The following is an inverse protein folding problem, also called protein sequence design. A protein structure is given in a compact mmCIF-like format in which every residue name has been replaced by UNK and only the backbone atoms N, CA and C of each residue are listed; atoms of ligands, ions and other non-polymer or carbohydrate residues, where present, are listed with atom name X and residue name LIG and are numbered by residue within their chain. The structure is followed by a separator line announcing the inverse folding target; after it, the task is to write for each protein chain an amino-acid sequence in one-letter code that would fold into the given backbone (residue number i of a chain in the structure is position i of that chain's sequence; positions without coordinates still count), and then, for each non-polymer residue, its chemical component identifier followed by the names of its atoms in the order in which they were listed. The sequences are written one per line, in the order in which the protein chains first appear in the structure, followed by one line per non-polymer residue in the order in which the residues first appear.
data_IF_286260853080
#
_entry.id   IF_286260853080
#
_cell.length_a   1.000
_cell.length_b   1.000
_cell.length_c   1.000
_cell.angle_alpha   90.00
_cell.angle_beta   90.00
_cell.angle_gamma   90.00
#
_symmetry.space_group_name_H-M   'P 1'
#
loop_
_entity.id
_entity.type
_entity.pdbx_description
1 polymer ?
#
# COMPACT_ATOMS: atom_id res chain seq x y z
N UNK A 1 15.57 -18.51 -8.34
CA UNK A 1 14.00 -18.19 -8.14
C UNK A 1 13.14 -18.71 -7.71
N UNK A 2 13.33 -19.89 -8.78
CA UNK A 2 11.77 -20.87 -8.79
C UNK A 2 11.09 -21.45 -7.66
N UNK A 3 11.93 -21.81 -6.13
CA UNK A 3 11.36 -21.95 -5.13
C UNK A 3 10.75 -20.84 -4.47
N UNK A 4 10.78 -19.36 -5.01
CA UNK A 4 10.91 -18.23 -4.39
C UNK A 4 9.14 -18.13 -5.05
N UNK A 5 8.48 -18.07 -5.97
CA UNK A 5 7.88 -18.29 -6.89
C UNK A 5 6.76 -19.09 -6.71
N UNK A 6 7.38 -20.70 -6.88
CA UNK A 6 6.66 -21.63 -6.02
C UNK A 6 5.84 -21.61 -5.16
N UNK A 7 6.78 -21.18 -4.44
CA UNK A 7 6.19 -21.39 -2.69
C UNK A 7 5.62 -19.83 -2.43
N UNK A 8 5.32 -18.76 -3.15
CA UNK A 8 5.09 -17.40 -2.75
C UNK A 8 5.59 -16.30 -2.23
N UNK A 9 6.94 -16.77 -1.80
CA UNK A 9 7.53 -16.09 -1.28
C UNK A 9 7.93 -14.77 -1.63
N UNK A 10 7.87 -13.80 -0.63
CA UNK A 10 7.35 -12.23 -1.29
C UNK A 10 5.87 -11.55 -1.45
N UNK A 11 5.06 -12.61 -1.05
CA UNK A 11 3.67 -12.23 -1.17
C UNK A 11 3.37 -11.24 0.52
N UNK A 12 3.82 -11.52 1.03
CA UNK A 12 3.92 -10.50 2.62
C UNK A 12 4.70 -9.60 2.32
N UNK A 13 5.65 -9.35 1.60
CA UNK A 13 7.00 -8.25 1.51
C UNK A 13 6.05 -7.12 0.78
N UNK A 14 5.25 -7.79 0.01
CA UNK A 14 4.40 -6.61 -1.18
C UNK A 14 3.39 -6.04 -0.40
N UNK A 15 2.61 -6.87 0.47
CA UNK A 15 1.54 -6.17 1.62
C UNK A 15 2.43 -5.62 2.06
N UNK A 16 3.12 -5.64 3.10
CA UNK A 16 4.09 -4.63 4.23
C UNK A 16 4.24 -3.48 3.37
N UNK A 17 4.63 -3.54 2.35
CA UNK A 17 5.21 -1.93 1.27
C UNK A 17 4.15 -2.00 0.94
N UNK A 18 2.97 -2.06 0.67
CA UNK A 18 1.44 -1.16 0.70
C UNK A 18 1.15 -0.57 1.47
N UNK A 19 1.11 -1.43 2.75
CA UNK A 19 0.59 -0.27 4.16
C UNK A 19 1.56 0.70 4.27
N UNK A 20 2.92 -0.23 4.08
CA UNK A 20 4.17 1.57 4.33
C UNK A 20 4.03 2.44 3.55
N UNK A 21 3.23 2.30 2.09
CA UNK A 21 2.85 3.13 1.50
C UNK A 21 1.40 4.02 1.30
N UNK A 22 0.16 2.91 1.60
CA UNK A 22 -0.86 3.78 2.53
C UNK A 22 -0.40 4.74 3.60
N UNK A 23 0.46 4.14 5.03
CA UNK A 23 0.46 5.41 5.93
C UNK A 23 1.37 6.55 5.22
N UNK A 24 2.42 6.22 4.54
CA UNK A 24 3.59 7.51 4.25
C UNK A 24 2.64 8.81 3.27
N UNK A 25 1.36 8.08 2.35
CA UNK A 25 1.27 8.86 1.28
C UNK A 25 -0.59 9.39 1.78
N UNK A 26 -1.36 8.69 1.80
CA UNK A 26 -2.50 8.76 2.58
C UNK A 26 -2.84 9.34 3.99
N UNK A 27 -1.94 8.75 4.86
CA UNK A 27 -2.90 8.91 5.83
C UNK A 27 -1.99 8.69 6.93
N UNK A 28 -1.41 9.80 7.94
CA UNK A 28 -0.72 9.28 9.01
C UNK A 28 -1.66 9.09 10.19
N UNK A 29 -2.88 9.25 10.48
CA UNK A 29 -4.08 9.07 11.46
C UNK A 29 -4.97 8.79 10.68
N UNK A 30 -5.99 7.95 11.17
CA UNK A 30 -7.42 8.00 10.66
C UNK A 30 -8.17 8.95 11.45
N UNK A 31 -9.10 10.13 10.84
CA UNK A 31 -9.71 10.74 11.13
C UNK A 31 -10.80 10.63 12.17
N UNK A 32 -11.99 9.48 11.95
CA UNK A 32 -13.08 9.47 12.79
C UNK A 32 -12.78 8.86 13.76
N UNK A 33 -13.26 9.04 14.90
CA UNK A 33 -13.00 8.53 16.02
C UNK A 33 -14.50 7.14 16.00
N UNK A 34 -14.80 6.99 15.35
CA UNK A 34 -16.19 5.92 14.76
C UNK A 34 -15.31 4.85 13.95
N UNK A 35 -15.49 3.35 14.67
CA UNK A 35 -14.38 2.56 14.45
C UNK A 35 -15.31 2.12 12.46
N UNK A 36 -16.47 1.95 12.29
CA UNK A 36 -17.25 1.79 11.15
C UNK A 36 -16.94 2.80 9.85
N UNK A 37 -16.90 3.86 10.28
CA UNK A 37 -16.09 5.00 9.47
C UNK A 37 -14.68 4.94 9.37
N UNK A 38 -14.03 4.31 10.23
CA UNK A 38 -12.79 4.18 9.97
C UNK A 38 -12.21 3.18 9.49
N UNK A 39 -13.40 2.38 9.07
CA UNK A 39 -12.98 0.94 7.83
C UNK A 39 -12.97 1.66 6.93
N UNK A 40 -14.52 2.58 6.67
CA UNK A 40 -14.53 3.39 5.31
C UNK A 40 -13.78 3.70 5.33
N UNK A 41 -13.20 4.71 5.76
CA UNK A 41 -11.44 5.50 5.60
C UNK A 41 -10.52 5.16 4.98
N UNK A 42 -10.28 4.16 5.44
CA UNK A 42 -9.25 2.73 4.68
C UNK A 42 -9.71 1.93 3.66
N UNK A 43 -10.75 2.01 3.31
CA UNK A 43 -11.09 1.20 2.53
C UNK A 43 -10.70 2.37 1.04
N UNK A 44 -11.35 3.48 1.37
CA UNK A 44 -11.26 4.76 0.43
C UNK A 44 -9.62 4.91 -0.15
N UNK A 45 -9.06 4.93 1.09
CA UNK A 45 -7.84 5.28 0.95
C UNK A 45 -7.16 3.98 0.31
N UNK A 46 -7.12 2.97 0.01
CA UNK A 46 -6.96 2.20 -0.33
C UNK A 46 -6.60 2.09 -1.69
N UNK A 47 -8.52 2.83 -2.18
CA UNK A 47 -8.89 2.45 -3.58
C UNK A 47 -7.85 3.87 -4.58
N UNK A 48 -8.00 5.01 -3.56
CA UNK A 48 -6.71 5.85 -3.88
C UNK A 48 -6.09 5.72 -4.17
N UNK A 49 -4.87 5.13 -3.84
CA UNK A 49 -3.36 4.32 -3.67
C UNK A 49 -3.34 3.53 -4.72
N UNK A 50 -4.04 2.62 -5.10
CA UNK A 50 -4.67 1.76 -6.35
C UNK A 50 -4.68 2.26 -7.23
N UNK A 51 -5.35 4.08 -7.60
CA UNK A 51 -5.90 4.39 -8.39
C UNK A 51 -4.39 5.61 -8.79
N UNK A 52 -3.99 5.91 -8.25
CA UNK A 52 -2.65 6.02 -8.11
C UNK A 52 -1.64 5.51 -9.02
N UNK A 53 -1.51 4.03 -8.47
CA UNK A 53 -0.67 3.39 -9.09
C UNK A 53 -1.03 2.88 -11.18
N UNK A 54 -2.48 2.85 -10.92
CA UNK A 54 -2.90 2.50 -12.27
C UNK A 54 -2.73 3.76 -13.20
N UNK A 55 -2.49 4.63 -12.89
CA UNK A 55 -2.28 6.45 -13.44
C UNK A 55 -0.69 6.17 -14.08
N UNK A 56 0.21 5.11 -13.65
CA UNK A 56 1.64 5.67 -13.63
C UNK A 56 2.43 5.20 -12.01
N UNK A 57 3.30 4.93 -12.33
CA UNK A 57 4.40 5.24 -10.93
C UNK A 57 5.82 5.77 -11.12
N UNK A 58 6.43 6.46 -10.27
CA UNK A 58 7.55 7.09 -10.72
C UNK A 58 8.37 5.82 -10.30
N UNK A 59 9.30 6.42 -11.43
CA UNK A 59 10.72 5.48 -11.57
C UNK A 59 11.82 6.16 -9.58
N UNK A 60 11.97 4.74 -9.57
CA UNK A 60 12.84 4.96 -8.12
C UNK A 60 14.39 4.31 -9.17
N UNK A 61 15.43 5.68 -8.87
CA UNK A 61 16.65 5.29 -9.24
C UNK A 61 18.08 5.44 -8.21
N UNK A 62 18.64 4.51 -7.89
CA UNK A 62 19.59 4.55 -6.42
C UNK A 62 20.83 5.87 -6.82
N UNK A 63 20.89 6.56 -6.34
CA UNK A 63 22.10 7.80 -6.26
C UNK A 63 22.83 7.19 -5.56
N UNK A 64 24.44 7.63 -5.94
CA UNK A 64 25.85 7.29 -4.77
C UNK A 64 25.57 8.32 -4.07
#
# INVERSE_FOLDING_TARGET
MDWQKKSGYGRRNNSELAIQRYKRIIVRSLHSRDFENQKIESIIGANVLNKMTSLGMPDSYRTA
#
